data_IF_988250368822
#
_entry.id   IF_988250368822
#
_cell.length_a   1.000
_cell.length_b   1.000
_cell.length_c   1.000
_cell.angle_alpha   90.00
_cell.angle_beta   90.00
_cell.angle_gamma   90.00
#
_symmetry.space_group_name_H-M   'P 1'
#
loop_
_entity.id
_entity.type
_entity.pdbx_description
1 polymer ?
#
# COMPACT_ATOMS: atom_id res chain seq x y z
N UNK A 1 1.25 -20.48 16.09
CA UNK A 1 0.70 -19.60 15.02
C UNK A 1 -0.23 -21.26 14.39
N UNK A 2 -1.14 -20.33 14.36
CA UNK A 2 -2.40 -21.29 13.23
C UNK A 2 -2.44 -20.90 11.66
N UNK A 3 -1.23 -21.47 10.95
CA UNK A 3 -1.78 -21.03 10.06
C UNK A 3 -1.81 -21.91 9.27
N UNK A 4 -3.99 -21.26 8.70
CA UNK A 4 -5.02 -21.77 8.11
C UNK A 4 -4.30 -22.08 6.44
N UNK A 5 -3.93 -23.36 6.30
CA UNK A 5 -3.61 -23.71 5.64
C UNK A 5 -4.11 -23.25 3.87
N UNK A 6 -4.17 -21.34 3.66
CA UNK A 6 -4.83 -21.18 2.64
C UNK A 6 -4.00 -20.16 1.66
N UNK A 7 -4.59 -20.31 0.33
CA UNK A 7 -3.64 -19.04 -0.54
C UNK A 7 -4.91 -18.91 -1.26
N UNK A 8 -4.14 -17.52 -2.03
CA UNK A 8 -4.86 -16.68 -3.07
C UNK A 8 -4.49 -16.92 -4.41
N UNK A 9 -5.53 -17.47 -4.92
CA UNK A 9 -4.89 -17.78 -6.83
C UNK A 9 -6.04 -16.61 -7.40
N UNK A 10 -5.11 -15.56 -8.31
CA UNK A 10 -5.62 -15.19 -9.33
C UNK A 10 -5.37 -15.39 -11.06
N UNK A 11 -6.35 -15.87 -11.63
CA UNK A 11 -6.61 -16.45 -12.79
C UNK A 11 -7.12 -14.74 -13.53
N UNK A 12 -6.68 -14.71 -14.45
CA UNK A 12 -7.49 -13.21 -15.19
C UNK A 12 -7.60 -12.35 -14.92
N UNK A 13 -9.39 -12.72 -14.24
CA UNK A 13 -10.22 -11.79 -13.68
C UNK A 13 -10.66 -12.66 -12.37
N UNK A 14 -10.87 -13.94 -11.94
CA UNK A 14 -10.98 -14.89 -11.26
C UNK A 14 -9.99 -14.54 -10.25
N UNK A 15 -10.47 -14.51 -8.76
CA UNK A 15 -10.07 -14.59 -7.39
C UNK A 15 -10.13 -16.05 -6.80
N UNK A 16 -9.64 -16.63 -6.26
CA UNK A 16 -9.83 -17.57 -5.48
C UNK A 16 -9.40 -17.92 -4.09
N UNK A 17 -9.68 -18.33 -3.50
CA UNK A 17 -8.98 -19.12 -2.15
C UNK A 17 -8.60 -20.39 -1.95
N UNK A 18 -8.08 -21.51 -1.84
CA UNK A 18 -7.33 -22.33 -1.98
C UNK A 18 -7.33 -22.75 -0.11
N UNK A 19 -8.19 -24.19 -0.30
CA UNK A 19 -7.16 -24.69 1.03
C UNK A 19 -6.19 -25.56 0.36
N UNK A 20 -4.92 -25.61 0.85
CA UNK A 20 -3.93 -26.32 0.67
C UNK A 20 -3.65 -27.57 1.00
N UNK A 21 -4.33 -27.54 2.21
CA UNK A 21 -4.40 -29.12 2.94
C UNK A 21 -5.90 -29.83 2.07
N UNK A 22 -7.31 -29.64 1.93
CA UNK A 22 -7.60 -29.91 1.27
C UNK A 22 -7.97 -30.48 -0.64
N UNK A 23 -7.25 -29.31 -1.15
CA UNK A 23 -7.03 -29.36 -1.99
C UNK A 23 -8.38 -28.81 -2.90
N UNK A 24 -9.34 -27.81 -1.99
CA UNK A 24 -10.59 -27.36 -2.75
C UNK A 24 -10.16 -26.01 -2.26
N UNK A 25 -11.45 -25.46 -3.97
CA UNK A 25 -11.84 -23.77 -3.64
C UNK A 25 -12.55 -23.51 -2.63
N UNK A 26 -12.46 -22.69 -1.46
CA UNK A 26 -13.02 -22.47 -0.76
C UNK A 26 -14.15 -21.77 -0.93
N UNK A 27 -13.82 -20.58 -1.38
CA UNK A 27 -14.77 -19.83 -2.36
C UNK A 27 -14.10 -18.96 -3.64
N UNK A 28 -14.61 -18.55 -4.85
CA UNK A 28 -14.08 -17.58 -5.88
C UNK A 28 -14.96 -16.48 -5.73
N UNK A 29 -14.37 -15.16 -6.84
CA UNK A 29 -15.09 -14.31 -7.34
C UNK A 29 -14.34 -13.89 -8.98
N UNK A 30 -15.39 -13.47 -9.57
CA UNK A 30 -14.64 -12.80 -10.86
C UNK A 30 -15.05 -11.33 -10.77
N UNK A 31 -13.94 -10.92 -10.82
CA UNK A 31 -13.64 -9.60 -10.89
C UNK A 31 -13.97 -8.72 -11.77
N UNK A 32 -14.59 -7.60 -12.11
CA UNK A 32 -14.88 -6.95 -14.01
C UNK A 32 -13.47 -6.76 -14.56
N UNK A 33 -12.51 -6.38 -14.19
CA UNK A 33 -10.85 -6.31 -14.72
C UNK A 33 -9.87 -7.40 -14.25
N UNK A 34 -9.00 -7.36 -15.35
CA UNK A 34 -7.88 -8.22 -15.16
C UNK A 34 -6.96 -7.67 -14.31
N UNK A 35 -6.91 -9.01 -13.10
CA UNK A 35 -6.15 -8.90 -11.69
C UNK A 35 -4.54 -9.06 -11.95
N UNK A 36 -3.87 -7.92 -11.44
CA UNK A 36 -2.43 -7.67 -11.61
C UNK A 36 -2.13 -7.70 -10.57
N UNK A 37 -2.26 -7.35 -9.09
CA UNK A 37 -1.92 -7.56 -7.82
C UNK A 37 -2.91 -8.13 -7.09
N UNK A 38 -2.10 -8.68 -6.05
CA UNK A 38 -3.11 -9.15 -4.92
C UNK A 38 -2.30 -8.68 -3.73
N UNK A 39 -2.99 -8.48 -2.70
CA UNK A 39 -1.56 -8.30 -1.32
C UNK A 39 -3.25 -8.42 -0.25
N UNK A 40 -2.98 -9.16 0.47
CA UNK A 40 -3.72 -9.76 1.58
C UNK A 40 -3.04 -9.32 3.40
N UNK A 41 -3.44 -8.39 4.12
CA UNK A 41 -3.45 -7.76 5.40
C UNK A 41 -4.71 -7.93 6.01
N UNK A 42 -4.01 -9.73 6.75
CA UNK A 42 -5.36 -10.19 7.78
C UNK A 42 -6.44 -10.66 7.54
N UNK A 43 -7.31 -10.01 7.97
CA UNK A 43 -8.76 -10.76 7.09
C UNK A 43 -9.12 -9.63 5.95
N UNK A 44 -8.54 -9.20 5.37
CA UNK A 44 -8.31 -7.84 4.24
C UNK A 44 -7.49 -8.41 2.98
N UNK A 45 -8.61 -7.94 1.78
CA UNK A 45 -7.41 -8.48 1.06
C UNK A 45 -7.83 -7.42 -0.55
N UNK A 46 -7.02 -6.49 -0.66
CA UNK A 46 -6.58 -5.45 -1.75
C UNK A 46 -6.01 -6.14 -2.95
N UNK A 47 -6.68 -5.99 -4.09
CA UNK A 47 -6.66 -6.30 -5.89
C UNK A 47 -6.65 -5.55 -6.55
N UNK A 48 -5.66 -5.28 -7.11
CA UNK A 48 -5.52 -4.27 -7.70
C UNK A 48 -5.58 -5.14 -9.22
N UNK A 49 -6.46 -4.00 -9.97
CA UNK A 49 -7.03 -4.46 -11.43
C UNK A 49 -6.83 -3.27 -12.51
N UNK A 50 -6.28 -3.86 -13.92
CA UNK A 50 -6.39 -3.26 -14.68
C UNK A 50 -7.20 -3.25 -15.77
N UNK A 51 -8.11 -2.33 -16.50
CA UNK A 51 -8.60 -2.07 -17.84
C UNK A 51 -8.29 -3.27 -18.74
N UNK A 52 -9.11 -3.76 -19.79
CA UNK A 52 -8.68 -4.45 -20.57
C UNK A 52 -7.50 -3.72 -21.73
N UNK A 53 -7.24 -2.32 -21.74
CA UNK A 53 -6.51 -1.30 -22.63
C UNK A 53 -5.67 -0.72 -21.23
N UNK A 54 -5.21 -1.11 -20.59
CA UNK A 54 -4.18 -0.57 -19.30
C UNK A 54 -4.89 0.89 -18.98
N UNK A 55 -6.09 0.91 -19.92
CA UNK A 55 -6.62 3.17 -19.42
C UNK A 55 -7.62 2.66 -17.87
N UNK A 56 -6.83 3.25 -16.98
CA UNK A 56 -7.61 3.14 -15.18
C UNK A 56 -7.06 1.76 -14.80
N UNK A 57 -6.45 1.63 -13.43
CA UNK A 57 -6.00 1.43 -12.40
C UNK A 57 -7.30 1.82 -11.43
N UNK A 58 -7.58 0.17 -10.79
CA UNK A 58 -9.14 0.21 -9.89
C UNK A 58 -8.15 -0.75 -8.74
N UNK A 59 -8.68 -0.49 -7.40
CA UNK A 59 -8.56 -1.39 -6.30
C UNK A 59 -9.85 -2.13 -5.98
N UNK A 60 -10.15 -3.17 -5.55
CA UNK A 60 -11.22 -3.61 -4.85
C UNK A 60 -10.78 -4.20 -3.33
N UNK A 61 -11.17 -4.32 -1.95
CA UNK A 61 -11.00 -4.25 -1.29
C UNK A 61 -12.26 -5.86 -1.37
N UNK A 62 -11.69 -7.00 -0.48
CA UNK A 62 -12.16 -8.12 -0.07
C UNK A 62 -11.89 -8.63 1.32
N UNK A 63 -13.08 -9.26 1.84
CA UNK A 63 -13.20 -9.76 3.13
C UNK A 63 -12.71 -11.52 2.78
N UNK A 64 -11.04 -11.71 3.05
CA UNK A 64 -10.33 -12.89 3.22
C UNK A 64 -11.43 -14.14 3.29
N UNK A 65 -12.02 -14.08 4.42
CA UNK A 65 -12.57 -14.95 4.99
C UNK A 65 -14.04 -15.46 4.02
N UNK A 66 -14.86 -14.91 3.62
CA UNK A 66 -16.14 -14.93 2.63
C UNK A 66 -15.78 -14.56 0.92
N UNK A 67 -14.71 -13.85 0.59
CA UNK A 67 -14.63 -13.03 -0.53
C UNK A 67 -15.53 -11.93 -0.82
N UNK A 68 -16.26 -11.74 0.10
CA UNK A 68 -17.09 -10.32 0.04
C UNK A 68 -16.57 -9.20 -0.44
N UNK A 69 -16.80 -8.83 -1.74
CA UNK A 69 -15.97 -7.06 -2.13
C UNK A 69 -16.88 -6.24 -1.20
N UNK A 70 -16.24 -5.53 -0.76
CA UNK A 70 -16.28 -4.16 0.12
C UNK A 70 -16.95 -3.22 -0.86
N UNK A 71 -16.05 -2.85 -1.28
CA UNK A 71 -15.80 -1.85 -2.82
C UNK A 71 -14.50 -2.25 -3.67
N UNK A 72 -15.08 -1.24 -4.51
CA UNK A 72 -14.47 -0.95 -5.55
C UNK A 72 -13.95 0.23 -6.38
N UNK A 73 -12.90 1.26 -6.23
CA UNK A 73 -12.44 2.12 -6.69
C UNK A 73 -11.02 2.38 -7.70
N UNK A 74 -11.04 3.47 -8.71
CA UNK A 74 -10.23 3.56 -9.95
C UNK A 74 -9.47 4.52 -8.96
N UNK A 75 -8.42 3.71 -8.40
CA UNK A 75 -7.16 4.11 -7.93
C UNK A 75 -6.44 3.07 -7.49
N UNK A 76 -4.85 2.97 -7.73
CA UNK A 76 -3.85 2.06 -6.79
C UNK A 76 -3.67 2.81 -5.78
N UNK A 77 -3.22 2.04 -4.27
CA UNK A 77 -3.02 2.48 -3.44
C UNK A 77 -1.11 1.81 -3.34
N UNK A 78 -0.27 2.79 -2.83
CA UNK A 78 1.11 2.55 -2.58
C UNK A 78 1.67 2.75 -1.83
N UNK A 79 1.42 3.00 -0.84
CA UNK A 79 1.50 3.01 0.75
C UNK A 79 0.23 3.14 1.58
N UNK A 80 -0.32 2.26 2.18
CA UNK A 80 -1.39 1.94 3.38
C UNK A 80 -0.92 2.20 4.38
N UNK A 81 -1.68 2.73 5.54
CA UNK A 81 -2.05 1.92 6.81
C UNK A 81 -3.49 1.67 7.00
N UNK A 82 -3.81 0.89 7.69
CA UNK A 82 -4.91 0.22 7.73
C UNK A 82 -5.49 0.08 9.03
N UNK A 83 -6.67 0.50 9.74
CA UNK A 83 -7.17 0.71 10.89
C UNK A 83 -8.27 -0.35 11.17
N UNK A 84 -9.24 -0.52 11.95
CA UNK A 84 -10.94 -1.04 12.03
C UNK A 84 -11.87 -0.40 11.19
N UNK A 85 -11.46 0.89 11.35
CA UNK A 85 -12.81 1.87 10.79
C UNK A 85 -11.83 2.83 9.18
N UNK A 86 -10.51 2.74 9.02
CA UNK A 86 -10.65 4.06 7.85
C UNK A 86 -9.10 2.91 7.24
N UNK A 87 -8.91 3.01 6.26
CA UNK A 87 -7.93 2.77 5.11
C UNK A 87 -7.08 4.27 5.04
N UNK A 88 -5.91 4.34 5.23
CA UNK A 88 -4.72 5.74 5.21
C UNK A 88 -4.28 5.30 4.30
N UNK A 89 -3.93 6.76 2.99
CA UNK A 89 -3.01 6.72 1.77
C UNK A 89 -2.79 7.56 1.67
N UNK A 90 -0.90 7.52 1.77
CA UNK A 90 -0.03 8.70 1.79
C UNK A 90 0.36 8.64 0.57
N UNK A 91 0.49 9.76 -0.81
CA UNK A 91 0.88 9.90 -1.90
C UNK A 91 1.62 10.87 -1.55
N UNK A 92 2.63 10.93 -1.76
CA UNK A 92 3.65 12.21 -1.94
C UNK A 92 3.36 13.05 -0.66
N UNK A 93 2.74 14.10 -0.92
CA UNK A 93 2.47 15.06 0.43
C UNK A 93 0.91 14.71 0.67
N UNK A 94 0.11 14.39 -0.01
CA UNK A 94 -1.29 13.99 0.05
C UNK A 94 -1.39 12.61 0.95
N UNK A 95 -2.59 12.95 1.88
CA UNK A 95 -2.76 12.15 2.99
C UNK A 95 -4.70 11.84 2.87
N UNK A 96 -4.82 11.05 2.51
CA UNK A 96 -6.24 10.43 2.56
C UNK A 96 -6.54 9.61 3.59
N UNK A 97 -8.05 9.74 4.16
CA UNK A 97 -8.30 8.79 4.86
C UNK A 97 -9.73 8.16 4.22
N UNK A 98 -10.25 6.50 3.84
CA UNK A 98 -11.20 6.27 3.60
C UNK A 98 -12.47 5.56 4.14
N UNK A 99 -13.10 5.12 4.50
CA UNK A 99 -13.81 4.53 5.52
C UNK A 99 -13.61 3.48 4.71
N UNK A 100 -13.21 2.02 5.58
CA UNK A 100 -12.80 0.95 5.27
C UNK A 100 -13.90 0.06 5.21
N UNK A 101 -15.74 0.32 5.68
CA UNK A 101 -16.25 -0.33 5.25
C UNK A 101 -16.74 0.24 4.27
N UNK A 102 -16.82 1.36 3.27
CA UNK A 102 -17.50 2.00 1.95
C UNK A 102 -16.60 2.11 0.79
N UNK A 103 -15.38 2.66 1.48
CA UNK A 103 -14.30 2.92 0.44
C UNK A 103 -14.79 4.66 0.48
N UNK A 104 -15.43 4.78 0.56
CA UNK A 104 -15.89 6.72 0.59
C UNK A 104 -14.84 7.32 1.38
N UNK A 105 -14.56 8.53 1.13
CA UNK A 105 -13.74 9.50 1.17
C UNK A 105 -14.25 10.15 2.79
N UNK A 106 -13.44 10.03 3.71
CA UNK A 106 -13.40 10.20 4.94
C UNK A 106 -12.93 11.76 5.01
N UNK A 107 -11.75 12.21 4.67
CA UNK A 107 -11.02 13.16 4.65
C UNK A 107 -10.10 13.24 3.32
N UNK A 108 -9.63 14.40 2.81
CA UNK A 108 -8.15 14.43 2.05
C UNK A 108 -7.75 15.76 2.40
N UNK A 109 -6.10 15.76 2.99
CA UNK A 109 -5.47 17.09 3.40
C UNK A 109 -4.50 17.05 2.31
N UNK A 110 -3.42 17.93 2.20
CA UNK A 110 -1.83 18.42 2.30
C UNK A 110 -1.28 18.42 3.16
N UNK A 111 -0.15 17.70 3.69
CA UNK A 111 1.13 17.63 4.38
C UNK A 111 1.87 18.92 4.33
N UNK A 112 1.98 19.27 5.23
CA UNK A 112 2.82 20.50 5.73
C UNK A 112 4.70 20.24 5.31
N UNK A 113 4.72 18.68 5.02
CA UNK A 113 6.52 18.35 4.28
C UNK A 113 6.59 18.81 3.36
N UNK A 114 7.83 19.53 3.20
CA UNK A 114 8.64 20.18 1.70
C UNK A 114 10.03 19.36 1.10
N UNK A 115 9.97 19.07 0.19
CA UNK A 115 11.06 18.14 -0.34
C UNK A 115 11.18 16.75 0.31
N UNK A 116 10.42 16.20 1.33
CA UNK A 116 10.24 14.63 1.76
C UNK A 116 8.93 14.15 1.82
N UNK A 117 8.76 13.16 1.58
CA UNK A 117 7.83 12.43 1.76
C UNK A 117 7.74 11.55 3.19
N UNK A 118 6.83 11.89 3.86
CA UNK A 118 6.78 11.37 5.33
C UNK A 118 5.89 10.27 5.07
N UNK A 119 6.50 9.29 6.52
CA UNK A 119 6.17 7.90 6.61
C UNK A 119 4.83 8.25 7.75
N UNK A 120 3.80 7.21 7.27
CA UNK A 120 2.58 6.72 8.31
C UNK A 120 3.36 5.84 9.34
N UNK A 121 2.63 6.02 10.67
CA UNK A 121 2.61 4.63 11.86
C UNK A 121 1.67 5.13 12.53
N UNK A 122 0.73 4.34 13.00
CA UNK A 122 0.06 3.59 14.39
C UNK A 122 0.52 3.37 15.24
N UNK A 123 0.86 4.18 16.65
CA UNK A 123 1.62 4.74 17.64
C UNK A 123 0.95 4.21 18.81
N UNK A 124 0.21 3.47 19.19
CA UNK A 124 -0.95 3.12 20.03
C UNK A 124 -2.02 3.51 19.60
N UNK A 125 -3.20 4.21 19.81
CA UNK A 125 -4.40 4.25 19.28
C UNK A 125 -4.09 6.10 18.45
N UNK A 126 -2.79 6.77 18.18
CA UNK A 126 -2.31 7.74 17.42
C UNK A 126 -1.94 7.71 16.05
N UNK A 127 -2.07 8.76 15.13
CA UNK A 127 -1.51 8.47 13.78
C UNK A 127 -0.62 9.44 13.38
N UNK A 128 0.45 9.15 13.43
CA UNK A 128 1.24 10.35 13.16
C UNK A 128 1.91 9.70 11.75
N UNK A 129 2.34 10.90 11.16
CA UNK A 129 3.23 11.62 10.07
C UNK A 129 4.47 11.80 10.36
N UNK A 130 5.76 11.25 9.83
CA UNK A 130 7.36 10.95 10.46
C UNK A 130 7.61 11.67 9.20
N UNK A 131 8.77 12.42 9.49
CA UNK A 131 10.07 13.03 8.42
C UNK A 131 11.09 12.71 9.66
N UNK A 132 12.82 12.76 9.19
CA UNK A 132 13.86 13.50 9.71
C UNK A 132 13.33 14.65 10.29
N UNK A 133 12.73 15.78 9.79
CA UNK A 133 12.71 17.10 10.66
C UNK A 133 11.94 17.33 11.56
N UNK A 134 10.59 16.43 11.45
CA UNK A 134 9.84 16.54 12.15
C UNK A 134 8.60 15.61 12.32
N UNK A 135 7.61 15.66 13.59
CA UNK A 135 6.63 14.91 13.50
C UNK A 135 5.00 15.14 13.59
N UNK A 136 4.17 14.76 12.81
CA UNK A 136 2.77 15.45 12.88
C UNK A 136 1.85 13.99 13.76
N UNK A 137 1.22 14.86 14.80
CA UNK A 137 -0.25 14.09 15.16
C UNK A 137 -1.32 14.08 13.95
N UNK A 138 -2.04 13.23 13.57
CA UNK A 138 -2.91 13.40 12.43
C UNK A 138 -4.37 13.20 13.26
N UNK A 139 -5.19 14.14 13.22
CA UNK A 139 -6.38 13.59 14.00
C UNK A 139 -7.25 13.25 12.55
N UNK A 140 -7.63 11.71 13.33
CA UNK A 140 -8.19 10.61 12.75
C UNK A 140 -9.91 11.08 12.32
N UNK A 141 -10.62 12.05 12.49
CA UNK A 141 -11.66 12.93 12.41
C UNK A 141 -11.64 13.65 11.62
N UNK A 142 -10.81 14.50 11.17
CA UNK A 142 -10.97 15.64 10.64
C UNK A 142 -9.73 15.80 9.43
N UNK A 143 -8.29 14.94 10.27
CA UNK A 143 -7.16 15.66 9.22
C UNK A 143 -6.55 16.26 9.49
N UNK A 144 -6.97 17.38 10.53
CA UNK A 144 -6.07 18.15 11.52
C UNK A 144 -4.36 17.58 11.62
N UNK A 145 -3.47 18.61 11.20
CA UNK A 145 -2.25 18.34 11.78
C UNK A 145 -1.80 18.88 12.98
N UNK A 146 -1.19 18.27 13.47
CA UNK A 146 -0.62 19.22 14.67
C UNK A 146 0.74 18.39 15.27
N UNK A 147 1.93 19.56 15.25
CA UNK A 147 3.53 19.46 15.70
C UNK A 147 3.40 18.98 16.82
N UNK A 148 4.60 17.89 17.04
CA UNK A 148 4.24 17.20 18.13
C UNK A 148 5.79 16.65 18.55
N UNK A 149 6.11 16.38 19.70
CA UNK A 149 7.52 15.78 20.02
C UNK A 149 7.20 14.30 19.61
N UNK A 150 8.50 14.00 19.40
CA UNK A 150 8.46 12.35 19.14
C UNK A 150 8.30 11.66 20.23
N UNK A 151 7.75 10.58 20.01
CA UNK A 151 7.05 9.61 20.67
C UNK A 151 7.94 8.96 21.67
N UNK A 152 7.87 8.90 23.26
CA UNK A 152 8.80 8.33 23.77
C UNK A 152 9.73 7.54 23.55
N UNK A 153 10.96 7.17 23.26
CA UNK A 153 11.80 5.98 22.71
C UNK A 153 12.08 5.64 21.51
N UNK A 154 11.37 7.05 20.42
CA UNK A 154 11.48 6.76 19.26
C UNK A 154 12.63 7.74 19.25
N UNK A 155 13.69 8.14 18.21
CA UNK A 155 14.76 8.57 17.52
C UNK A 155 14.30 9.11 16.28
N UNK A 156 13.30 9.87 15.75
CA UNK A 156 13.58 10.19 14.26
C UNK A 156 14.86 10.43 13.75
N UNK A 157 16.00 10.85 13.90
CA UNK A 157 16.56 10.90 13.36
C UNK A 157 17.25 10.40 12.99
N UNK A 158 17.66 9.01 13.62
CA UNK A 158 18.31 8.23 13.44
C UNK A 158 17.28 7.08 12.78
N UNK A 159 16.29 7.00 12.90
CA UNK A 159 14.73 6.01 12.21
C UNK A 159 15.67 6.30 10.03
N UNK A 160 16.07 4.98 9.86
CA UNK A 160 16.13 5.04 8.24
C UNK A 160 14.88 4.22 7.73
N UNK A 161 14.26 3.11 8.38
CA UNK A 161 13.16 2.62 7.92
C UNK A 161 11.95 2.62 8.96
N UNK A 162 10.98 2.36 8.53
CA UNK A 162 9.78 2.18 9.04
C UNK A 162 8.76 2.07 8.47
N UNK A 163 8.70 0.28 9.03
CA UNK A 163 7.50 -0.66 8.50
C UNK A 163 6.44 -0.70 9.96
N UNK A 164 4.86 -0.24 9.01
CA UNK A 164 4.24 -0.88 10.39
C UNK A 164 3.28 -2.27 10.25
N UNK A 165 2.76 -2.96 10.93
CA UNK A 165 1.95 -4.36 10.45
C UNK A 165 1.29 -4.01 9.28
N UNK A 166 0.62 -2.94 9.28
CA UNK A 166 -0.49 -2.82 7.85
C UNK A 166 -0.21 -2.17 6.83
N UNK A 167 1.58 -1.79 6.72
CA UNK A 167 2.20 -1.46 5.51
C UNK A 167 2.18 -2.59 4.96
N UNK A 168 1.70 -2.12 3.08
CA UNK A 168 2.64 -2.87 2.18
C UNK A 168 3.53 -2.61 1.30
N UNK A 169 3.99 -3.02 0.43
CA UNK A 169 4.69 -2.56 -0.91
C UNK A 169 4.62 -4.26 -1.60
N UNK A 170 3.92 -3.36 -2.81
CA UNK A 170 3.55 -4.78 -3.70
C UNK A 170 4.30 -5.46 -4.35
N UNK A 171 4.49 -6.58 -4.23
CA UNK A 171 4.76 -7.75 -4.60
C UNK A 171 4.28 -8.43 -6.12
N UNK A 172 4.91 -8.31 -7.08
CA UNK A 172 4.18 -8.92 -8.44
C UNK A 172 5.14 -9.93 -8.71
N UNK A 173 4.81 -11.08 -9.19
CA UNK A 173 5.23 -12.22 -10.22
C UNK A 173 6.20 -11.82 -11.25
N UNK A 174 5.25 -10.96 -11.86
CA UNK A 174 5.53 -10.44 -13.35
C UNK A 174 6.58 -9.69 -13.71
N UNK A 175 7.10 -9.10 -12.71
CA UNK A 175 8.33 -8.18 -12.50
C UNK A 175 9.58 -9.60 -12.19
N UNK A 176 10.81 -9.36 -13.00
CA UNK A 176 11.89 -10.48 -12.82
C UNK A 176 12.50 -9.98 -11.76
N UNK A 177 13.23 -10.95 -10.96
CA UNK A 177 14.01 -10.54 -9.88
C UNK A 177 15.34 -10.01 -9.94
N UNK A 178 15.63 -9.19 -11.25
CA UNK A 178 16.56 -8.23 -11.87
C UNK A 178 16.24 -7.27 -11.02
N UNK A 179 16.89 -7.10 -9.89
CA UNK A 179 17.49 -5.80 -9.05
C UNK A 179 16.97 -4.40 -9.42
N UNK A 180 15.89 -4.33 -8.84
CA UNK A 180 15.95 -2.67 -9.00
C UNK A 180 15.18 -2.62 -7.15
N UNK A 181 16.09 -1.66 -6.96
CA UNK A 181 15.94 -1.23 -5.53
C UNK A 181 14.38 -0.78 -5.10
N UNK A 182 13.89 -1.04 -4.09
CA UNK A 182 12.69 -0.32 -3.41
C UNK A 182 12.97 0.82 -3.01
N UNK A 183 12.47 1.94 -3.95
CA UNK A 183 12.66 3.31 -3.62
C UNK A 183 11.20 3.25 -3.27
N UNK A 184 10.69 2.85 -2.44
CA UNK A 184 9.27 3.15 -1.55
C UNK A 184 8.66 4.78 -2.07
N UNK A 185 9.23 5.64 -3.10
CA UNK A 185 8.71 6.87 -3.08
C UNK A 185 8.90 7.40 -4.34
N UNK A 186 9.49 6.59 -5.46
CA UNK A 186 10.26 6.79 -6.84
C UNK A 186 8.89 6.84 -7.72
N UNK A 187 7.96 8.14 -7.82
CA UNK A 187 6.69 7.80 -8.73
C UNK A 187 7.08 7.52 -9.81
N UNK A 188 6.11 6.87 -10.40
CA UNK A 188 6.09 6.61 -12.27
C UNK A 188 6.51 7.19 -12.57
N UNK A 189 8.17 7.19 -13.60
CA UNK A 189 8.91 7.72 -14.03
C UNK A 189 10.04 7.29 -14.35
N UNK A 190 9.87 5.96 -15.77
CA UNK A 190 11.22 5.64 -16.07
C UNK A 190 12.09 6.75 -16.52
N UNK A 191 13.51 6.23 -15.92
CA UNK A 191 14.83 6.21 -16.56
C UNK A 191 15.34 5.51 -15.97
N UNK A 192 15.55 4.16 -16.53
CA UNK A 192 16.48 3.39 -16.49
C UNK A 192 18.20 3.63 -16.11
N UNK A 193 18.64 4.97 -15.97
CA UNK A 193 19.92 5.03 -16.26
C UNK A 193 21.22 3.59 -15.78
N UNK A 194 21.04 3.03 -17.05
CA UNK A 194 21.71 1.76 -17.04
C UNK A 194 23.21 2.45 -17.05
N UNK A 195 23.83 1.60 -15.98
CA UNK A 195 25.29 1.83 -16.09
C UNK A 195 26.38 2.11 -17.21
N UNK A 196 27.33 2.22 -16.97
CA UNK A 196 29.09 2.40 -17.03
C UNK A 196 29.36 2.36 -18.43
N UNK A 197 30.74 2.83 -19.12
CA UNK A 197 30.44 2.87 -20.29
C UNK A 197 32.34 3.78 -20.41
N UNK A 198 33.39 3.39 -19.99
CA UNK A 198 34.48 2.88 -20.61
C UNK A 198 35.05 4.56 -20.26
N UNK A 199 36.56 4.70 -19.94
CA UNK A 199 37.55 5.44 -20.44
C UNK A 199 37.83 5.78 -22.12
N UNK A 200 38.74 7.14 -22.23
CA UNK A 200 38.91 7.46 -23.93
C UNK A 200 39.64 8.78 -23.65
N UNK A 201 40.68 8.95 -23.14
CA UNK A 201 41.65 10.74 -22.95
C UNK A 201 42.18 10.45 -24.64
N UNK A 202 42.05 11.40 -25.38
CA UNK A 202 42.90 11.55 -26.51
C UNK A 202 42.63 12.44 -27.56
N UNK A 203 43.48 13.49 -27.11
CA UNK A 203 44.07 14.75 -28.17
C UNK A 203 43.47 16.05 -27.84
#
# INVERSE_FOLDING_TARGET
MKTKNNILLAEKKKLSRFDTFTSKIIWAVDLEKMITGITRIDHLVFVTNISKWGVGQYTSLLKFDTGEILWTIKKVFTSILITDQYVFSLKGSKLEALSLKTGKEHFIISTTFKWTAPKLALIGEKLYLYSKKKVLEVNQKNGQLMEVESPKGLDIQSITILVDEFQMNINTMSTPDSGVYFIGDSGLGGDASGGDGGDGGGE
#
